data_IF_342191332803
#
_entry.id   IF_342191332803
#
_cell.length_a   1.000
_cell.length_b   1.000
_cell.length_c   1.000
_cell.angle_alpha   90.00
_cell.angle_beta   90.00
_cell.angle_gamma   90.00
#
_symmetry.space_group_name_H-M   'P 1'
#
loop_
_entity.id
_entity.type
_entity.pdbx_description
1 polymer ?
#
# COMPACT_ATOMS: atom_id res chain seq x y z
N UNK A 1 11.76 24.57 0.52
CA UNK A 1 11.49 23.81 1.57
C UNK A 1 12.13 22.91 2.41
N UNK A 2 12.29 22.60 3.46
CA UNK A 2 13.02 21.40 3.51
C UNK A 2 12.83 20.37 3.85
N UNK A 3 13.70 19.33 3.88
CA UNK A 3 13.81 17.84 3.62
C UNK A 3 12.49 17.23 4.82
N UNK A 4 11.73 18.23 5.94
CA UNK A 4 11.77 17.83 7.34
C UNK A 4 9.99 18.02 6.44
N UNK A 5 9.73 18.87 6.00
CA UNK A 5 8.47 18.82 5.00
C UNK A 5 7.76 17.68 4.49
N UNK A 6 8.72 17.63 3.72
CA UNK A 6 8.35 16.16 2.41
C UNK A 6 8.51 14.73 3.79
N UNK A 7 8.67 14.92 4.75
CA UNK A 7 8.64 13.58 5.54
C UNK A 7 7.22 13.95 6.11
N UNK A 8 6.72 14.89 6.85
CA UNK A 8 5.79 15.10 7.55
C UNK A 8 4.26 14.92 6.56
N UNK A 9 4.88 15.89 5.21
CA UNK A 9 3.53 15.73 4.48
C UNK A 9 3.41 13.77 4.01
N UNK A 10 4.64 13.60 4.14
CA UNK A 10 4.44 11.87 3.86
C UNK A 10 3.72 10.79 4.67
N UNK A 11 4.12 11.28 5.81
CA UNK A 11 3.32 10.42 6.99
C UNK A 11 2.32 10.76 7.42
N UNK A 12 1.95 11.84 7.41
CA UNK A 12 0.20 12.41 6.87
C UNK A 12 -0.51 12.24 6.19
N UNK A 13 0.32 11.83 5.02
CA UNK A 13 -0.93 11.25 3.67
C UNK A 13 -0.92 9.70 3.60
N UNK A 14 0.15 9.01 4.74
CA UNK A 14 -0.14 7.82 4.87
C UNK A 14 -1.18 7.19 5.93
N UNK A 15 -0.88 8.11 7.10
CA UNK A 15 -1.94 8.24 8.16
C UNK A 15 -3.43 8.27 7.85
N UNK A 16 -3.35 9.36 6.81
CA UNK A 16 -5.14 10.05 5.77
C UNK A 16 -5.19 8.15 5.09
N UNK A 17 -4.77 8.03 4.11
CA UNK A 17 -4.98 6.73 3.46
C UNK A 17 -5.42 5.96 4.49
N UNK A 18 -4.60 5.45 5.47
CA UNK A 18 -5.18 4.30 6.65
C UNK A 18 -6.48 4.39 7.08
N UNK A 19 -6.54 5.78 7.90
CA UNK A 19 -7.94 6.18 8.84
C UNK A 19 -9.12 6.10 7.51
N UNK A 20 -8.90 6.50 6.09
CA UNK A 20 -9.88 6.56 5.10
C UNK A 20 -9.69 5.18 4.31
N UNK A 21 -9.31 4.05 4.69
CA UNK A 21 -9.80 2.78 4.57
C UNK A 21 -9.14 2.47 3.14
N UNK A 22 -8.31 3.37 2.69
CA UNK A 22 -7.60 3.21 1.35
C UNK A 22 -6.96 1.79 1.37
N UNK A 23 -7.17 0.77 -0.19
CA UNK A 23 -6.41 -0.16 -0.07
C UNK A 23 -4.76 0.10 -1.04
N UNK A 24 -5.12 1.03 -1.66
CA UNK A 24 -4.07 1.45 -2.87
C UNK A 24 -3.75 3.37 -2.37
N UNK A 25 -2.40 3.51 -2.19
CA UNK A 25 -1.94 5.00 -2.26
C UNK A 25 -1.42 5.37 -3.61
N UNK A 26 -1.60 6.13 -4.78
CA UNK A 26 -1.18 6.57 -6.29
C UNK A 26 -0.64 7.58 -5.92
N UNK A 27 0.41 8.04 -6.07
CA UNK A 27 1.70 9.34 -6.29
C UNK A 27 1.87 9.04 -7.30
N UNK A 28 1.46 10.33 -8.38
CA UNK A 28 1.42 10.74 -9.70
C UNK A 28 2.17 11.85 -10.36
N UNK A 29 3.36 11.60 -10.28
CA UNK A 29 3.53 12.97 -11.40
C UNK A 29 3.16 13.58 -12.09
N UNK A 30 2.91 14.70 -12.37
CA UNK A 30 2.65 15.33 -13.56
C UNK A 30 3.29 16.61 -13.99
N UNK A 31 2.70 17.26 -14.79
CA UNK A 31 3.84 18.57 -15.46
C UNK A 31 3.83 19.61 -14.06
N UNK A 32 2.92 20.09 -13.67
CA UNK A 32 2.79 21.13 -13.13
C UNK A 32 2.67 20.95 -11.12
N UNK A 33 1.88 19.38 -10.82
CA UNK A 33 1.70 18.91 -10.05
C UNK A 33 1.71 17.31 -9.53
N UNK A 34 1.96 17.27 -8.22
CA UNK A 34 2.00 15.56 -8.16
C UNK A 34 0.62 14.98 -7.64
N UNK A 35 -0.09 14.21 -8.50
CA UNK A 35 -1.74 14.06 -8.28
C UNK A 35 -1.57 13.13 -6.73
N UNK A 36 -2.22 12.43 -6.37
CA UNK A 36 -2.12 12.02 -4.88
C UNK A 36 -4.04 11.36 -5.11
N UNK A 37 -3.82 9.97 -5.36
CA UNK A 37 -5.18 9.28 -5.19
C UNK A 37 -5.39 8.09 -4.13
N UNK A 38 -5.94 7.54 -3.44
CA UNK A 38 -6.53 6.52 -2.89
C UNK A 38 -7.26 5.76 -3.32
N UNK A 39 -7.10 4.78 -3.60
CA UNK A 39 -8.40 3.16 -3.74
C UNK A 39 -8.95 3.10 -2.75
N UNK A 40 -10.30 3.84 -2.64
CA UNK A 40 -11.20 3.58 -1.32
C UNK A 40 -12.77 2.86 -1.83
N UNK A 41 -12.68 1.30 -1.54
CA UNK A 41 -13.63 0.58 -2.35
C UNK A 41 -13.92 0.12 -3.79
N UNK A 42 -12.70 -0.07 -4.15
CA UNK A 42 -12.28 -0.12 -5.63
C UNK A 42 -12.14 1.09 -6.34
N UNK A 43 -12.49 2.36 -5.68
CA UNK A 43 -12.96 3.68 -6.79
C UNK A 43 -11.43 4.52 -6.18
N UNK A 44 -11.16 4.97 -7.47
CA UNK A 44 -9.99 5.89 -7.10
C UNK A 44 -10.66 6.85 -7.13
N UNK A 45 -9.96 8.14 -5.57
CA UNK A 45 -10.78 9.35 -5.43
C UNK A 45 -9.33 10.36 -5.21
N UNK A 46 -9.30 11.35 -5.76
CA UNK A 46 -8.81 12.18 -5.84
C UNK A 46 -8.70 12.76 -4.12
N UNK A 47 -6.69 13.01 -4.07
CA UNK A 47 -6.55 13.87 -2.71
C UNK A 47 -5.80 15.10 -3.10
N UNK A 48 -5.76 16.21 -1.97
CA UNK A 48 -4.93 17.37 -1.72
C UNK A 48 -3.72 17.00 -2.90
N UNK A 49 -3.20 17.39 -3.53
CA UNK A 49 -2.14 17.66 -4.61
C UNK A 49 -1.02 17.68 -3.90
N UNK A 50 0.30 17.19 -4.35
CA UNK A 50 1.27 17.89 -3.52
C UNK A 50 2.06 18.75 -4.97
N UNK A 51 2.49 19.80 -4.14
CA UNK A 51 3.07 20.71 -4.96
C UNK A 51 4.36 20.45 -6.05
N UNK A 52 5.10 20.60 -7.40
CA UNK A 52 5.94 19.92 -8.24
C UNK A 52 7.47 20.34 -7.20
N UNK A 53 7.95 20.88 -6.75
CA UNK A 53 8.92 21.21 -6.29
C UNK A 53 9.26 20.32 -4.78
N UNK A 54 8.38 19.60 -4.39
CA UNK A 54 8.24 18.38 -3.56
C UNK A 54 8.22 17.19 -4.04
N UNK A 55 8.30 17.04 -5.79
CA UNK A 55 7.90 15.53 -6.56
C UNK A 55 9.25 14.51 -5.90
N UNK A 56 10.46 14.91 -5.88
CA UNK A 56 11.80 14.57 -6.12
C UNK A 56 11.90 13.68 -4.42
N UNK A 57 11.64 14.54 -3.42
CA UNK A 57 11.29 14.74 -1.88
C UNK A 57 10.69 14.19 -1.31
N UNK A 58 9.36 13.47 -2.05
CA UNK A 58 8.44 12.60 -1.29
C UNK A 58 8.87 11.08 -2.26
N UNK A 59 9.50 10.93 -3.81
CA UNK A 59 9.82 9.97 -3.98
C UNK A 59 11.01 9.49 -3.19
N UNK A 60 11.91 10.18 -2.69
CA UNK A 60 13.35 9.97 -1.98
C UNK A 60 13.17 9.45 -0.81
N UNK A 61 11.60 10.30 0.10
CA UNK A 61 10.63 9.62 1.64
C UNK A 61 10.40 8.18 1.14
N UNK A 62 9.44 7.63 0.09
CA UNK A 62 8.93 6.56 0.41
C UNK A 62 9.76 5.83 -0.29
N UNK A 63 10.91 5.84 -0.92
CA UNK A 63 12.24 4.63 -1.48
C UNK A 63 12.70 4.55 -0.12
N UNK A 64 13.30 5.28 0.46
CA UNK A 64 14.05 5.54 1.98
C UNK A 64 13.30 4.55 3.09
N UNK A 65 12.13 4.78 3.10
CA UNK A 65 11.10 3.70 4.21
C UNK A 65 11.25 2.32 3.29
N UNK A 66 11.07 1.45 2.39
CA UNK A 66 10.69 0.42 1.66
C UNK A 66 12.64 0.79 1.19
N UNK A 67 13.37 0.92 1.68
CA UNK A 67 14.59 0.51 1.63
C UNK A 67 15.35 0.33 -0.07
N UNK A 68 14.80 1.20 -0.47
CA UNK A 68 15.41 1.14 -2.18
C UNK A 68 16.58 2.49 -2.77
N UNK A 69 16.90 2.06 -3.70
CA UNK A 69 18.08 2.58 -3.92
C UNK A 69 17.41 4.10 -4.44
N UNK A 70 17.67 4.88 -3.69
CA UNK A 70 17.70 6.51 -3.95
C UNK A 70 17.81 7.28 -5.11
N UNK A 71 18.88 6.78 -5.59
CA UNK A 71 19.66 7.44 -6.76
C UNK A 71 19.45 6.91 -8.03
N UNK A 72 19.05 5.45 -8.19
CA UNK A 72 18.38 4.77 -9.43
C UNK A 72 16.66 4.99 -9.38
N UNK A 73 16.75 5.87 -10.67
CA UNK A 73 15.31 6.73 -10.64
C UNK A 73 14.57 5.83 -12.69
N UNK A 74 15.73 5.36 -13.71
CA UNK A 74 15.50 4.96 -14.38
C UNK A 74 14.75 3.51 -14.60
N UNK A 75 14.47 2.46 -13.76
CA UNK A 75 14.50 1.06 -13.50
C UNK A 75 13.16 0.88 -12.18
N UNK A 76 12.26 0.71 -12.27
CA UNK A 76 11.06 0.28 -11.55
C UNK A 76 11.69 -0.29 -10.59
N UNK A 77 11.53 -0.48 -9.23
CA UNK A 77 11.66 -0.61 -7.74
C UNK A 77 10.70 -0.95 -7.32
N UNK A 78 10.32 -1.84 -6.88
CA UNK A 78 9.89 -3.02 -6.08
C UNK A 78 10.17 -2.67 -3.93
N UNK A 79 9.77 -2.39 -3.22
CA UNK A 79 10.07 -2.54 -1.75
C UNK A 79 8.84 -3.02 -0.75
N UNK A 80 8.99 -3.12 0.72
CA UNK A 80 7.96 -2.89 1.28
C UNK A 80 8.49 -2.70 2.51
N UNK A 81 7.22 -1.71 3.44
CA UNK A 81 7.83 -1.47 4.85
C UNK A 81 6.98 -1.95 5.87
N UNK A 82 6.58 -2.09 7.21
CA UNK A 82 6.05 -1.76 8.08
C UNK A 82 5.82 -0.20 8.43
N UNK A 83 4.28 0.09 8.68
CA UNK A 83 4.43 1.31 8.97
C UNK A 83 3.14 1.27 10.19
N UNK A 84 4.19 1.91 11.08
CA UNK A 84 3.58 1.82 12.80
C UNK A 84 2.48 3.03 12.96
N UNK A 85 1.35 2.75 13.16
CA UNK A 85 0.52 3.70 13.23
C UNK A 85 -0.51 3.65 14.77
N UNK A 86 -0.69 4.77 15.31
CA UNK A 86 -1.47 4.44 17.11
C UNK A 86 -2.57 3.63 16.81
N UNK A 87 -3.30 3.21 15.68
CA UNK A 87 -4.65 2.32 15.62
C UNK A 87 -3.76 1.12 15.61
N UNK A 88 -3.22 0.58 14.50
CA UNK A 88 -2.87 -0.59 13.59
C UNK A 88 -1.57 -0.67 13.02
N UNK A 89 -0.88 -1.46 13.15
CA UNK A 89 0.23 -1.60 12.16
C UNK A 89 -0.40 -2.11 10.68
N UNK A 90 0.47 -1.23 9.87
CA UNK A 90 0.06 -1.88 8.06
C UNK A 90 1.08 -2.25 7.40
N UNK A 91 1.18 -3.50 7.10
CA UNK A 91 2.12 -3.41 6.02
C UNK A 91 2.05 -3.02 4.68
N UNK A 92 3.06 -2.41 4.25
CA UNK A 92 3.06 -1.56 3.04
C UNK A 92 4.08 -2.21 1.75
N UNK A 93 3.47 -2.88 0.74
CA UNK A 93 4.45 -2.99 -0.05
C UNK A 93 3.96 -1.91 -1.44
N UNK A 94 5.39 -1.53 -1.74
CA UNK A 94 5.58 -0.24 -2.65
C UNK A 94 6.48 -0.72 -4.07
N UNK A 95 5.43 -0.35 -5.10
CA UNK A 95 6.44 0.01 -6.50
C UNK A 95 6.53 1.66 -6.91
N UNK A 96 7.76 1.50 -7.75
CA UNK A 96 8.47 2.78 -8.16
C UNK A 96 8.04 2.34 -9.53
N UNK A 97 7.84 3.32 -10.70
CA UNK A 97 8.11 3.47 -12.28
C UNK A 97 8.66 4.42 -12.81
N UNK A 98 9.27 4.75 -13.79
CA UNK A 98 9.69 6.10 -14.12
C UNK A 98 8.67 6.43 -15.16
N UNK A 99 8.48 7.73 -15.12
CA UNK A 99 7.65 8.34 -16.14
C UNK A 99 8.37 9.86 -16.78
N UNK A 100 7.63 10.06 -17.67
CA UNK A 100 7.90 11.25 -18.31
C UNK A 100 8.34 12.75 -17.20
N UNK A 101 7.40 12.88 -16.47
CA UNK A 101 7.34 13.96 -15.59
C UNK A 101 8.09 13.73 -14.12
N UNK A 102 8.89 12.07 -14.12
CA UNK A 102 9.25 11.75 -13.18
C UNK A 102 9.47 9.94 -12.97
N UNK A 103 9.23 9.62 -11.23
CA UNK A 103 8.43 8.16 -10.67
C UNK A 103 6.94 8.61 -10.38
N UNK A 104 6.82 7.36 -11.06
CA UNK A 104 4.96 7.48 -10.23
C UNK A 104 5.04 6.14 -9.17
N UNK A 105 4.84 6.27 -7.92
CA UNK A 105 4.68 5.52 -6.74
C UNK A 105 3.48 5.29 -6.82
N UNK A 106 3.34 3.68 -6.40
CA UNK A 106 2.37 3.19 -6.17
C UNK A 106 2.33 1.78 -4.64
N UNK A 107 1.55 2.25 -3.79
CA UNK A 107 1.21 1.69 -2.39
C UNK A 107 0.35 0.72 -2.47
N UNK A 108 0.29 -0.34 -1.65
CA UNK A 108 -0.72 -1.07 -0.91
C UNK A 108 -0.74 -1.30 0.41
N UNK A 109 -1.70 -0.93 0.68
CA UNK A 109 -2.03 -1.21 2.24
C UNK A 109 -2.35 -2.27 2.60
N UNK A 110 -1.53 -3.28 3.24
CA UNK A 110 -2.46 -4.73 3.50
C UNK A 110 -2.60 -3.97 5.09
N UNK A 111 -3.67 -3.69 5.67
CA UNK A 111 -4.35 -3.72 6.62
C UNK A 111 -4.31 -5.38 7.80
N UNK A 112 -3.56 -5.36 8.13
CA UNK A 112 -3.44 -7.22 9.44
C UNK A 112 -4.49 -6.77 10.20
N UNK A 113 -5.81 -7.75 9.59
CA UNK A 113 -7.54 -7.98 10.05
C UNK A 113 -7.08 -8.98 11.33
N UNK A 114 -6.76 -8.86 12.15
CA UNK A 114 -6.67 -9.83 13.99
C UNK A 114 -8.22 -10.20 13.76
N UNK A 115 -9.15 -9.99 12.86
CA UNK A 115 -10.40 -10.74 12.62
C UNK A 115 -10.25 -12.42 12.32
N UNK A 116 -10.01 -13.21 13.05
CA UNK A 116 -9.46 -14.63 12.77
C UNK A 116 -10.94 -15.55 11.68
N UNK A 117 -10.44 -15.32 10.92
CA UNK A 117 -11.00 -15.90 9.60
C UNK A 117 -11.36 -16.98 9.63
N UNK A 118 -12.69 -16.64 9.38
CA UNK A 118 -13.45 -18.32 9.48
C UNK A 118 -13.91 -18.66 8.19
N UNK A 119 -14.03 -19.79 7.94
CA UNK A 119 -14.74 -20.13 6.70
C UNK A 119 -16.25 -19.79 6.39
N UNK A 120 -16.89 -19.59 7.01
CA UNK A 120 -18.43 -18.74 7.26
C UNK A 120 -17.98 -17.46 6.65
N UNK A 121 -16.92 -16.20 7.69
CA UNK A 121 -16.72 -15.34 6.77
C UNK A 121 -16.20 -14.79 5.90
N UNK A 122 -15.32 -15.92 4.95
CA UNK A 122 -14.77 -16.06 3.85
C UNK A 122 -16.25 -16.06 2.92
N UNK A 123 -17.54 -15.93 3.18
CA UNK A 123 -18.55 -16.40 2.46
C UNK A 123 -18.95 -17.79 1.62
N UNK A 124 -17.80 -18.98 2.74
CA UNK A 124 -18.04 -20.21 2.39
C UNK A 124 -19.20 -21.21 2.66
N UNK A 125 -20.64 -21.70 1.73
CA UNK A 125 -21.78 -22.34 2.52
C UNK A 125 -21.08 -23.32 3.28
N UNK A 126 -21.78 -23.88 4.24
CA UNK A 126 -21.47 -24.18 5.56
C UNK A 126 -21.28 -25.73 5.41
N UNK A 127 -21.84 -26.78 4.07
CA UNK A 127 -20.91 -27.98 3.53
C UNK A 127 -19.79 -27.31 2.83
N UNK A 128 -18.93 -26.42 2.38
CA UNK A 128 -17.61 -26.65 1.92
C UNK A 128 -16.84 -26.23 3.13
N UNK A 129 -17.33 -25.38 3.86
CA UNK A 129 -16.59 -25.25 5.09
C UNK A 129 -16.24 -26.23 6.04
N UNK A 130 -17.38 -27.20 6.65
CA UNK A 130 -17.19 -28.59 6.92
C UNK A 130 -16.02 -29.27 6.24
N UNK A 131 -16.42 -29.13 4.97
CA UNK A 131 -15.55 -30.27 4.17
C UNK A 131 -14.06 -29.74 4.28
N UNK A 132 -13.81 -28.55 4.60
CA UNK A 132 -12.31 -27.92 4.29
C UNK A 132 -12.10 -27.80 5.59
N UNK A 133 -12.71 -27.97 6.97
CA UNK A 133 -12.01 -28.03 8.24
C UNK A 133 -11.80 -29.49 8.53
N UNK A 134 -12.61 -30.35 7.90
CA UNK A 134 -12.09 -32.36 8.21
C UNK A 134 -11.09 -32.15 7.27
N UNK A 135 -10.56 -31.60 5.92
CA UNK A 135 -9.36 -31.37 5.04
C UNK A 135 -8.08 -31.23 6.13
N UNK A 136 -8.74 -29.71 6.58
CA UNK A 136 -7.73 -29.19 7.52
C UNK A 136 -6.63 -30.17 8.83
N UNK A 137 -8.05 -30.37 9.39
CA UNK A 137 -7.88 -31.59 10.65
C UNK A 137 -7.01 -32.95 9.80
N UNK A 138 -7.05 -33.16 8.71
CA UNK A 138 -6.09 -34.53 8.72
C UNK A 138 -4.55 -34.14 9.00
N UNK A 139 -3.64 -35.62 9.80
CA UNK A 139 -2.16 -35.16 9.95
C UNK A 139 -1.23 -35.04 8.55
N UNK A 140 -1.85 -35.48 7.47
CA UNK A 140 -0.98 -34.99 6.39
C UNK A 140 -2.17 -34.74 5.25
N UNK A 141 -1.88 -34.47 4.09
CA UNK A 141 -2.85 -34.18 2.81
C UNK A 141 -2.20 -33.27 2.24
N UNK A 142 -2.79 -33.09 0.92
CA UNK A 142 -2.31 -31.88 0.33
C UNK A 142 -3.62 -31.05 -0.55
N UNK A 143 -3.43 -29.39 0.06
CA UNK A 143 -5.02 -28.75 -0.29
C UNK A 143 -4.61 -28.23 -1.19
N UNK A 144 -4.97 -27.93 -2.49
CA UNK A 144 -4.20 -26.79 -3.63
C UNK A 144 -5.57 -25.80 -3.52
N UNK A 145 -5.81 -24.62 -3.56
CA UNK A 145 -6.28 -23.30 -3.78
C UNK A 145 -6.11 -22.95 -5.17
N UNK A 146 -6.74 -22.90 -5.67
CA UNK A 146 -6.14 -22.44 -7.43
C UNK A 146 -7.58 -20.94 -7.62
#
# INVERSE_FOLDING_TARGET
MSEAGAVALVDRMLERAVAEGASDVHVEPRDDVVRVRFRIDGMLVERPTVPADLRGAVVSRLKVMARLDIAEKRLPQDGAFRLELPARDVDVRLSTFPTEYGEKVVLRLLVQDDARLTFERMGMGAALASRLRALSSRPHGMVLVT
#
